data_IF_729662161101
#
_entry.id   IF_729662161101
#
_cell.length_a   1.000
_cell.length_b   1.000
_cell.length_c   1.000
_cell.angle_alpha   90.00
_cell.angle_beta   90.00
_cell.angle_gamma   90.00
#
_symmetry.space_group_name_H-M   'P 1'
#
loop_
_entity.id
_entity.type
_entity.pdbx_description
1 polymer ?
#
# COMPACT_ATOMS: atom_id res chain seq x y z
N UNK A 1 -3.89 17.07 -13.46
CA UNK A 1 -4.90 17.50 -14.43
C UNK A 1 -6.33 18.41 -13.66
N UNK A 2 -7.58 19.07 -14.71
CA UNK A 2 -8.21 19.60 -14.07
C UNK A 2 -8.96 18.83 -13.02
N UNK A 3 -9.40 19.15 -11.79
CA UNK A 3 -10.58 18.94 -11.24
C UNK A 3 -11.87 18.78 -12.01
N UNK A 4 -12.58 17.46 -12.12
CA UNK A 4 -13.97 17.00 -12.67
C UNK A 4 -15.10 17.73 -12.34
N UNK A 5 -16.03 18.48 -12.71
CA UNK A 5 -17.16 19.12 -11.67
C UNK A 5 -18.02 18.23 -11.25
N UNK A 6 -18.79 18.46 -10.18
CA UNK A 6 -20.17 17.13 -9.90
C UNK A 6 -20.94 18.09 -10.27
N UNK A 7 -21.76 17.53 -11.09
CA UNK A 7 -22.60 17.79 -12.08
C UNK A 7 -24.58 18.12 -11.45
N UNK A 8 -24.68 17.28 -10.29
CA UNK A 8 -25.32 18.09 -9.35
C UNK A 8 -24.39 18.28 -7.70
N UNK A 9 -24.92 19.56 -7.61
CA UNK A 9 -25.22 20.80 -6.63
C UNK A 9 -25.26 19.91 -5.64
N UNK A 10 -25.91 19.25 -5.00
CA UNK A 10 -26.44 18.53 -3.61
C UNK A 10 -25.31 17.44 -2.89
N UNK A 11 -24.84 17.18 -4.32
CA UNK A 11 -23.96 15.61 -4.51
C UNK A 11 -22.38 16.20 -3.89
N UNK A 12 -22.13 17.39 -4.56
CA UNK A 12 -21.16 18.35 -4.07
C UNK A 12 -20.95 18.83 -2.98
N UNK A 13 -22.20 19.52 -2.48
CA UNK A 13 -22.16 19.81 -1.21
C UNK A 13 -22.05 18.89 0.35
N UNK A 14 -22.66 17.43 -0.19
CA UNK A 14 -22.72 16.65 0.59
C UNK A 14 -21.15 15.82 0.41
N UNK A 15 -20.65 15.76 -0.86
CA UNK A 15 -18.84 15.13 -0.37
C UNK A 15 -18.42 15.90 0.44
N UNK A 16 -18.47 17.54 0.45
CA UNK A 16 -17.72 18.39 0.96
C UNK A 16 -18.20 18.51 2.64
N UNK A 17 -18.95 18.16 3.17
CA UNK A 17 -19.58 18.34 4.35
C UNK A 17 -19.22 16.99 5.70
N UNK A 18 -18.93 17.40 6.04
CA UNK A 18 -18.48 16.39 7.27
C UNK A 18 -19.89 16.25 8.19
N UNK A 19 -19.39 14.86 8.70
CA UNK A 19 -20.83 14.23 9.36
C UNK A 19 -21.00 15.02 10.90
N UNK A 20 -20.19 15.41 11.35
CA UNK A 20 -19.89 16.29 12.60
C UNK A 20 -20.43 18.13 12.42
N UNK A 21 -20.74 17.99 11.20
CA UNK A 21 -21.66 19.36 10.78
C UNK A 21 -22.66 19.16 10.54
N UNK A 22 -23.86 18.09 10.25
CA UNK A 22 -25.01 17.99 10.24
C UNK A 22 -25.82 17.44 11.57
N UNK A 23 -26.53 18.27 11.53
CA UNK A 23 -27.37 17.80 13.12
C UNK A 23 -29.06 17.33 12.69
N UNK A 24 -29.72 17.19 11.33
CA UNK A 24 -30.93 16.70 11.26
C UNK A 24 -30.73 15.28 10.15
N UNK A 25 -31.93 14.86 10.92
CA UNK A 25 -32.00 13.65 10.05
C UNK A 25 -32.50 14.29 8.41
N UNK A 26 -31.90 13.83 7.68
CA UNK A 26 -31.82 13.95 5.69
C UNK A 26 -30.99 15.35 5.61
N UNK A 27 -30.14 15.64 6.36
CA UNK A 27 -28.75 16.55 5.52
C UNK A 27 -28.04 15.24 5.25
N UNK A 28 -26.98 15.54 4.24
CA UNK A 28 -26.32 14.68 3.30
C UNK A 28 -24.78 15.25 3.66
N UNK A 29 -23.85 14.32 4.14
CA UNK A 29 -22.65 14.11 4.28
C UNK A 29 -22.04 13.27 3.81
N UNK A 30 -20.35 13.27 3.32
CA UNK A 30 -19.93 12.92 2.82
C UNK A 30 -19.88 10.96 3.32
N UNK A 31 -20.28 10.36 4.29
CA UNK A 31 -20.44 9.13 4.37
C UNK A 31 -20.44 8.19 3.73
N UNK A 32 -22.27 8.57 2.96
CA UNK A 32 -22.53 7.27 1.63
C UNK A 32 -21.15 7.68 0.77
N UNK A 33 -21.28 8.93 0.55
CA UNK A 33 -20.65 8.97 -0.61
C UNK A 33 -19.07 8.54 -1.09
N UNK A 34 -18.22 8.54 0.23
CA UNK A 34 -17.34 7.96 0.42
C UNK A 34 -17.03 6.55 0.56
N UNK A 35 -17.95 6.20 1.23
CA UNK A 35 -18.48 4.33 0.74
C UNK A 35 -18.06 4.09 -0.50
N UNK A 36 -19.17 4.74 -1.67
CA UNK A 36 -18.96 3.86 -2.60
C UNK A 36 -18.36 4.69 -3.21
N UNK A 37 -17.38 5.82 -3.17
CA UNK A 37 -16.14 6.89 -3.78
C UNK A 37 -14.93 6.05 -3.36
N UNK A 38 -14.85 4.79 -2.54
CA UNK A 38 -13.71 4.00 -1.91
C UNK A 38 -13.61 2.89 -3.10
N UNK A 39 -14.94 2.21 -2.87
CA UNK A 39 -14.79 0.96 -4.13
C UNK A 39 -14.52 1.47 -5.36
N UNK A 40 -15.22 1.98 -5.92
CA UNK A 40 -14.36 2.79 -7.25
C UNK A 40 -12.93 3.31 -7.43
N UNK A 41 -12.35 3.93 -6.36
CA UNK A 41 -11.50 4.13 -6.20
C UNK A 41 -10.17 2.87 -6.48
N UNK A 42 -11.02 1.81 -5.36
CA UNK A 42 -10.17 0.49 -5.32
C UNK A 42 -10.38 -0.17 -6.56
N UNK A 43 -11.36 0.03 -7.42
CA UNK A 43 -11.67 -0.94 -8.61
C UNK A 43 -10.69 -0.05 -9.53
N UNK A 44 -10.52 1.56 -9.94
CA UNK A 44 -9.92 1.80 -11.20
C UNK A 44 -8.63 1.98 -10.64
N UNK A 45 -8.28 1.87 -9.53
CA UNK A 45 -6.54 1.60 -9.34
C UNK A 45 -6.13 0.21 -9.58
N UNK A 46 -6.65 -0.90 -9.32
CA UNK A 46 -6.66 -1.70 -9.41
C UNK A 46 -6.19 -2.41 -10.58
N UNK A 47 -7.14 -1.43 -12.00
CA UNK A 47 -7.36 -1.77 -13.45
C UNK A 47 -5.94 -0.76 -13.70
N UNK A 48 -5.75 0.35 -12.87
CA UNK A 48 -4.77 1.40 -13.45
C UNK A 48 -3.19 0.47 -13.18
N UNK A 49 -2.59 -0.14 -12.19
CA UNK A 49 -2.07 -0.94 -11.91
C UNK A 49 -1.84 -1.91 -13.04
N UNK A 50 -2.80 -3.08 -13.43
CA UNK A 50 -2.70 -4.00 -14.08
C UNK A 50 -2.87 -3.80 -15.49
N UNK A 51 -3.24 -2.72 -15.87
CA UNK A 51 -2.90 -2.43 -17.45
C UNK A 51 -1.18 -1.49 -17.24
N UNK A 52 -0.83 -0.86 -16.27
CA UNK A 52 0.55 -0.28 -16.14
C UNK A 52 1.67 -1.17 -15.71
N UNK A 53 1.34 -2.23 -15.17
CA UNK A 53 2.23 -2.91 -14.91
C UNK A 53 1.92 -4.31 -15.09
N UNK A 54 1.62 -5.09 -16.64
CA UNK A 54 0.88 -6.51 -16.79
C UNK A 54 1.91 -7.70 -16.27
N UNK A 55 3.54 -7.27 -15.91
CA UNK A 55 4.47 -8.50 -15.80
C UNK A 55 4.56 -8.17 -13.89
N UNK A 56 4.00 -7.64 -13.22
CA UNK A 56 4.14 -7.38 -12.01
C UNK A 56 3.34 -8.39 -11.20
N UNK A 57 3.81 -8.98 -10.04
CA UNK A 57 3.34 -10.07 -9.12
C UNK A 57 2.22 -9.73 -8.59
N UNK A 58 0.89 -10.34 -8.00
CA UNK A 58 -0.01 -9.92 -7.32
C UNK A 58 0.12 -9.10 -5.61
N UNK A 59 1.17 -9.76 -5.47
CA UNK A 59 1.69 -9.20 -4.34
C UNK A 59 2.27 -7.85 -4.33
N UNK A 60 2.97 -7.41 -5.25
CA UNK A 60 3.41 -6.11 -5.88
C UNK A 60 2.22 -5.36 -6.10
N UNK A 61 1.47 -6.04 -7.15
CA UNK A 61 0.17 -5.10 -7.60
C UNK A 61 -0.30 -5.14 -6.38
N UNK A 62 -1.09 -5.16 -5.60
CA UNK A 62 -1.82 -5.16 -3.90
C UNK A 62 -1.30 -4.13 -3.52
N UNK A 63 0.55 -3.96 -3.27
CA UNK A 63 1.25 -2.96 -2.96
C UNK A 63 1.11 -1.36 -3.48
N UNK A 64 1.06 -1.51 -4.95
CA UNK A 64 1.24 -0.75 -5.75
C UNK A 64 -0.05 0.34 -5.80
N UNK A 65 -1.45 -0.55 -5.69
CA UNK A 65 -2.83 0.08 -5.28
C UNK A 65 -2.47 0.68 -4.20
N UNK A 66 -2.36 -0.07 -3.29
CA UNK A 66 -2.61 0.65 -1.80
C UNK A 66 -1.67 1.82 -1.79
N UNK A 67 -0.71 2.22 -2.35
CA UNK A 67 0.03 3.56 -2.59
C UNK A 67 -0.65 4.41 -3.25
N UNK A 68 -1.83 4.20 -4.12
CA UNK A 68 -2.48 5.22 -4.73
C UNK A 68 -3.85 5.41 -4.19
N UNK A 69 -4.52 4.60 -3.04
CA UNK A 69 -5.86 4.83 -2.63
C UNK A 69 -5.90 4.99 -1.33
N UNK A 70 -3.98 4.68 -0.35
CA UNK A 70 -4.14 5.03 0.89
C UNK A 70 -4.34 6.72 1.22
N UNK A 71 -5.08 6.82 2.77
CA UNK A 71 -5.49 8.20 2.84
C UNK A 71 -4.57 9.32 3.01
N UNK A 72 -2.84 8.59 3.15
CA UNK A 72 -1.73 9.92 2.89
C UNK A 72 -2.03 10.44 1.51
N UNK A 73 -1.91 9.69 0.49
CA UNK A 73 -2.29 10.20 -1.19
C UNK A 73 -3.02 10.88 -1.35
N UNK A 74 -4.43 10.53 -0.68
CA UNK A 74 -5.65 10.92 -0.91
C UNK A 74 -5.99 12.02 -0.50
N UNK A 75 -5.47 12.87 1.10
CA UNK A 75 -5.20 13.83 1.56
C UNK A 75 -4.28 14.78 0.30
N UNK A 76 -3.33 14.85 0.49
CA UNK A 76 -2.27 15.22 -0.84
C UNK A 76 -3.29 15.93 -1.93
N UNK A 77 -4.20 14.80 -2.38
CA UNK A 77 -4.64 15.37 -3.36
C UNK A 77 -5.73 16.25 -2.88
N UNK A 78 -6.20 15.90 -1.73
CA UNK A 78 -7.70 16.87 -1.44
C UNK A 78 -6.69 18.53 -1.12
N UNK A 79 -5.53 18.07 -0.58
CA UNK A 79 -5.10 19.87 -0.40
C UNK A 79 -4.97 20.17 -1.79
N UNK A 80 -3.90 19.35 -2.78
CA UNK A 80 -3.41 20.06 -4.08
C UNK A 80 -4.86 20.29 -5.01
N UNK A 81 -6.00 20.32 -4.63
CA UNK A 81 -7.48 21.09 -5.34
C UNK A 81 -7.90 21.68 -4.43
N UNK A 82 -7.40 21.72 -3.26
CA UNK A 82 -7.99 23.05 -2.20
C UNK A 82 -9.40 22.40 -1.96
N UNK A 83 -9.53 21.23 -1.65
CA UNK A 83 -11.04 20.29 -1.36
C UNK A 83 -11.47 20.83 0.22
N UNK A 84 -9.84 21.21 0.55
CA UNK A 84 -9.79 21.17 2.30
C UNK A 84 -10.12 22.63 2.73
N UNK A 85 -10.01 23.56 1.80
CA UNK A 85 -10.46 25.32 1.52
C UNK A 85 -12.40 24.79 1.70
N UNK A 86 -12.79 24.42 0.80
CA UNK A 86 -14.29 24.02 0.39
C UNK A 86 -14.88 23.48 0.98
N UNK A 87 -14.57 22.27 2.07
CA UNK A 87 -14.67 21.57 3.18
C UNK A 87 -15.13 22.19 3.87
N UNK A 88 -16.97 21.94 4.28
CA UNK A 88 -16.92 22.10 6.01
C UNK A 88 -17.06 21.42 6.94
N UNK A 89 -15.72 21.20 7.65
CA UNK A 89 -15.77 20.32 9.05
C UNK A 89 -15.74 21.45 10.17
N UNK A 90 -15.84 20.96 11.07
CA UNK A 90 -16.08 21.02 12.57
C UNK A 90 -14.42 21.65 12.73
N UNK A 91 -14.66 23.49 13.81
CA UNK A 91 -13.15 24.20 13.75
C UNK A 91 -11.84 23.53 14.86
N UNK A 92 -12.43 22.71 15.02
CA UNK A 92 -11.34 21.07 15.92
C UNK A 92 -10.43 21.11 14.71
N UNK A 93 -11.00 20.66 13.61
CA UNK A 93 -10.17 20.09 12.39
C UNK A 93 -9.04 21.21 12.08
N UNK A 94 -9.48 22.42 12.56
CA UNK A 94 -8.09 23.47 12.30
C UNK A 94 -8.03 23.94 11.04
N UNK A 95 -8.78 23.74 9.93
CA UNK A 95 -8.74 23.69 8.99
C UNK A 95 -8.85 25.44 7.98
N UNK A 96 -9.32 26.26 9.17
CA UNK A 96 -9.45 28.18 9.30
C UNK A 96 -8.84 28.59 10.38
N UNK A 97 -7.73 28.72 10.39
CA UNK A 97 -6.86 29.57 11.02
C UNK A 97 -7.56 30.27 12.14
N UNK A 98 -7.96 29.55 13.03
CA UNK A 98 -8.09 29.81 14.52
C UNK A 98 -7.07 29.31 15.79
N UNK A 99 -6.41 29.99 16.01
CA UNK A 99 -5.37 29.63 17.64
C UNK A 99 -6.38 29.64 18.42
N UNK A 100 -6.45 28.51 19.13
CA UNK A 100 -7.44 28.57 20.74
C UNK A 100 -8.36 27.44 20.92
N UNK A 101 -8.08 26.10 20.16
CA UNK A 101 -8.80 24.98 20.57
C UNK A 101 -7.74 23.69 20.47
N UNK A 102 -8.28 22.68 21.35
CA UNK A 102 -7.64 21.55 21.30
C UNK A 102 -7.48 21.09 19.52
N UNK A 103 -6.09 20.79 18.91
CA UNK A 103 -6.19 20.61 17.62
C UNK A 103 -6.51 19.08 17.42
N UNK A 104 -7.41 18.39 16.42
CA UNK A 104 -7.48 17.17 16.17
C UNK A 104 -6.15 16.85 15.73
N UNK A 105 -5.83 15.85 16.13
CA UNK A 105 -4.24 15.01 15.62
C UNK A 105 -4.20 14.40 14.16
N UNK A 106 -3.16 14.89 13.71
CA UNK A 106 -2.55 14.94 12.46
C UNK A 106 -3.12 13.62 11.79
N UNK A 107 -3.15 12.25 12.13
CA UNK A 107 -3.68 11.27 11.68
C UNK A 107 -5.35 11.76 11.40
N UNK A 108 -5.91 12.06 12.61
CA UNK A 108 -7.41 12.10 12.36
C UNK A 108 -7.79 13.10 11.06
N UNK A 109 -6.98 14.53 10.78
CA UNK A 109 -7.20 15.23 9.44
C UNK A 109 -6.72 14.89 8.58
N UNK A 110 -5.52 13.82 8.35
CA UNK A 110 -5.24 13.23 7.30
C UNK A 110 -6.57 12.02 6.84
N UNK A 111 -7.22 11.68 7.79
CA UNK A 111 -8.06 10.41 7.36
C UNK A 111 -9.13 11.29 6.88
N UNK A 112 -10.11 12.19 7.85
CA UNK A 112 -11.09 12.84 7.47
C UNK A 112 -10.62 13.91 5.94
N UNK A 113 -9.42 14.06 5.14
CA UNK A 113 -9.14 14.72 4.15
C UNK A 113 -8.85 13.80 2.80
N UNK A 114 -8.87 12.24 3.61
CA UNK A 114 -9.04 11.42 2.12
C UNK A 114 -10.62 11.05 2.44
N UNK A 115 -11.62 10.62 3.05
CA UNK A 115 -12.29 10.69 3.22
C UNK A 115 -13.69 11.06 2.06
N UNK A 116 -12.82 12.21 2.09
CA UNK A 116 -13.62 13.82 1.19
C UNK A 116 -13.33 13.66 -0.09
N UNK A 117 -12.08 13.28 -0.34
CA UNK A 117 -11.42 12.92 -1.75
C UNK A 117 -12.28 11.61 -2.40
N UNK A 118 -12.62 10.45 -1.44
CA UNK A 118 -13.20 9.09 -2.08
C UNK A 118 -15.00 10.11 -1.90
N UNK A 119 -15.70 10.56 -1.49
CA UNK A 119 -16.59 11.28 -1.53
C UNK A 119 -16.82 12.08 -2.27
N UNK A 120 -15.70 12.68 -3.03
CA UNK A 120 -15.58 13.46 -4.06
C UNK A 120 -15.77 12.81 -5.76
N UNK A 121 -14.88 11.72 -5.15
CA UNK A 121 -14.77 11.06 -6.70
C UNK A 121 -16.65 10.03 -6.90
N UNK A 122 -17.08 9.14 -5.60
CA UNK A 122 -18.23 9.31 -5.58
C UNK A 122 -19.05 10.14 -5.93
N UNK A 123 -19.00 11.51 -5.72
CA UNK A 123 -20.16 12.80 -6.58
C UNK A 123 -19.70 12.84 -7.72
N UNK A 124 -19.12 12.58 -8.04
CA UNK A 124 -18.21 12.22 -9.44
C UNK A 124 -18.99 11.76 -10.24
N UNK A 125 -18.82 10.61 -10.08
CA UNK A 125 -19.98 9.18 -10.35
C UNK A 125 -21.19 9.16 -10.19
N UNK A 126 -21.98 9.56 -9.49
CA UNK A 126 -23.37 9.57 -9.09
C UNK A 126 -23.89 10.95 -9.73
N UNK A 127 -23.44 11.86 -9.58
CA UNK A 127 -23.61 13.30 -10.77
C UNK A 127 -23.56 13.13 -12.52
N UNK A 128 -23.06 12.06 -12.66
CA UNK A 128 -23.83 11.47 -14.66
C UNK A 128 -23.63 10.40 -14.34
N UNK A 129 -24.86 10.04 -14.46
CA UNK A 129 -25.25 8.47 -14.87
C UNK A 129 -24.75 7.72 -16.33
N UNK A 130 -24.40 8.28 -17.06
CA UNK A 130 -23.63 7.78 -18.20
C UNK A 130 -21.89 8.65 -18.67
N UNK A 131 -21.59 9.04 -17.87
CA UNK A 131 -20.08 9.26 -18.07
C UNK A 131 -19.30 9.73 -16.75
N UNK A 132 -20.05 9.59 -15.78
CA UNK A 132 -19.50 9.68 -14.17
C UNK A 132 -18.09 8.58 -14.30
N UNK A 133 -18.23 7.18 -14.20
CA UNK A 133 -17.40 6.18 -14.06
C UNK A 133 -16.11 6.80 -15.27
N UNK A 134 -16.80 6.75 -16.49
CA UNK A 134 -15.35 7.12 -17.15
C UNK A 134 -14.73 8.66 -16.84
N UNK A 135 -15.35 9.64 -16.20
CA UNK A 135 -14.91 10.77 -15.85
C UNK A 135 -14.20 10.94 -14.90
N UNK A 136 -14.50 10.19 -13.94
CA UNK A 136 -13.59 10.21 -12.58
C UNK A 136 -12.21 9.38 -12.94
N UNK A 137 -12.35 8.21 -14.12
CA UNK A 137 -11.56 7.28 -14.55
C UNK A 137 -10.34 8.02 -14.99
N UNK A 138 -10.76 8.91 -15.95
CA UNK A 138 -9.68 9.50 -17.23
C UNK A 138 -9.13 10.65 -16.30
N UNK A 139 -9.99 11.17 -15.27
CA UNK A 139 -8.94 11.81 -14.11
C UNK A 139 -8.29 11.32 -13.06
N UNK A 140 -8.20 10.24 -12.95
CA UNK A 140 -7.45 9.51 -11.67
C UNK A 140 -6.45 8.98 -12.19
N UNK A 141 -6.51 8.42 -13.65
CA UNK A 141 -5.04 7.76 -14.31
C UNK A 141 -4.53 8.90 -14.59
N UNK A 142 -4.52 10.13 -15.01
CA UNK A 142 -3.81 10.67 -15.00
C UNK A 142 -2.89 11.59 -13.65
N UNK A 143 -3.80 11.64 -12.88
CA UNK A 143 -3.41 12.15 -11.66
C UNK A 143 -2.52 11.24 -11.18
N UNK A 144 -2.73 10.08 -11.07
CA UNK A 144 -1.82 8.71 -10.47
C UNK A 144 -0.38 8.60 -11.61
N UNK A 145 -0.64 8.68 -12.83
CA UNK A 145 0.81 9.07 -13.62
C UNK A 145 1.24 10.10 -13.67
N UNK A 146 0.83 10.93 -12.88
CA UNK A 146 2.06 11.92 -12.24
C UNK A 146 2.98 11.80 -11.06
N UNK A 147 2.37 10.95 -10.47
CA UNK A 147 2.65 11.01 -9.07
C UNK A 147 3.17 9.84 -8.69
N UNK A 148 2.51 8.48 -9.46
CA UNK A 148 3.08 7.49 -9.05
C UNK A 148 4.67 6.61 -9.20
N UNK A 149 5.46 7.15 -9.97
CA UNK A 149 6.66 7.11 -10.06
C UNK A 149 7.58 7.36 -8.93
N UNK A 150 7.38 8.37 -8.61
CA UNK A 150 7.61 9.21 -7.11
C UNK A 150 7.24 7.90 -6.20
N UNK A 151 6.24 8.11 -5.95
CA UNK A 151 5.60 7.10 -4.69
C UNK A 151 6.20 5.79 -4.62
N UNK A 152 6.49 5.36 -5.90
CA UNK A 152 6.94 3.92 -5.98
C UNK A 152 8.64 3.92 -5.23
N UNK A 153 9.24 5.23 -6.22
CA UNK A 153 10.26 4.91 -5.55
C UNK A 153 11.19 5.43 -3.85
N UNK A 154 9.91 6.61 -3.52
CA UNK A 154 9.95 6.85 -1.97
C UNK A 154 9.57 4.94 -1.57
N UNK A 155 8.95 4.37 -1.98
CA UNK A 155 8.30 2.65 -1.21
C UNK A 155 9.33 2.38 -1.32
N UNK A 156 10.07 2.14 -2.39
CA UNK A 156 10.86 1.05 -2.61
C UNK A 156 12.16 1.63 -1.72
N UNK A 157 12.39 2.85 -1.73
CA UNK A 157 13.86 3.20 -0.99
C UNK A 157 13.91 2.99 0.86
N UNK A 158 12.26 3.35 0.91
CA UNK A 158 12.17 2.80 2.21
C UNK A 158 12.36 1.32 3.04
N UNK A 159 11.69 0.73 1.75
CA UNK A 159 11.36 -0.56 1.83
C UNK A 159 12.37 -1.14 0.77
N UNK A 160 13.48 -1.25 1.13
CA UNK A 160 15.07 -1.65 0.77
C UNK A 160 14.36 -3.09 0.67
N UNK A 161 14.37 -4.47 -0.22
CA UNK A 161 13.46 -5.38 0.54
C UNK A 161 14.90 -6.31 -0.43
N UNK A 162 15.69 -6.23 0.66
CA UNK A 162 16.58 -6.80 0.82
C UNK A 162 15.96 -8.86 0.00
N UNK A 163 16.38 -9.12 -1.30
CA UNK A 163 15.36 -10.18 -1.68
C UNK A 163 15.62 -11.00 -0.87
N UNK A 164 14.56 -11.83 -0.06
CA UNK A 164 15.02 -12.46 0.85
C UNK A 164 16.50 -13.34 0.15
N UNK A 165 17.43 -13.95 1.06
CA UNK A 165 17.91 -14.54 0.29
C UNK A 165 17.95 -15.96 -0.34
N UNK A 166 16.72 -16.68 0.51
CA UNK A 166 15.58 -17.84 -0.22
C UNK A 166 15.54 -17.24 -0.99
N UNK A 167 14.47 -16.56 -1.37
CA UNK A 167 13.95 -15.84 -2.95
C UNK A 167 14.79 -15.43 -3.91
N UNK A 168 16.08 -15.19 -3.22
CA UNK A 168 17.06 -14.57 -4.09
C UNK A 168 18.01 -16.14 -4.87
N UNK A 169 17.97 -17.16 -4.03
CA UNK A 169 18.57 -18.53 -4.50
C UNK A 169 17.65 -19.00 -5.14
N UNK A 170 16.06 -19.31 -5.01
CA UNK A 170 15.32 -19.49 -6.01
C UNK A 170 15.57 -18.90 -7.29
N UNK A 171 15.36 -17.91 -7.19
CA UNK A 171 15.39 -16.98 -8.61
C UNK A 171 16.68 -17.19 -9.25
N UNK A 172 17.68 -17.47 -8.83
CA UNK A 172 18.94 -18.07 -9.46
C UNK A 172 19.38 -19.48 -10.17
N UNK A 173 18.66 -20.04 -9.26
CA UNK A 173 18.94 -22.04 -9.49
C UNK A 173 17.56 -22.39 -9.50
N UNK A 174 16.36 -21.71 -9.34
CA UNK A 174 14.85 -22.46 -9.44
C UNK A 174 14.83 -22.85 -10.71
N UNK A 175 15.14 -23.94 -11.18
CA UNK A 175 14.77 -24.42 -12.28
C UNK A 175 13.71 -25.52 -12.49
N UNK A 176 12.82 -25.92 -13.70
CA UNK A 176 11.84 -26.97 -13.49
C UNK A 176 13.21 -28.23 -13.60
N UNK A 177 12.82 -29.32 -12.50
CA UNK A 177 13.80 -30.67 -12.15
C UNK A 177 14.84 -30.04 -10.98
N UNK A 178 15.28 -28.77 -10.41
CA UNK A 178 15.88 -28.16 -9.68
C UNK A 178 14.50 -28.19 -8.23
N UNK A 179 15.30 -28.66 -7.09
CA UNK A 179 14.12 -28.69 -5.52
C UNK A 179 15.63 -28.31 -4.63
N UNK A 180 15.26 -26.75 -3.86
CA UNK A 180 15.83 -26.13 -3.02
C UNK A 180 15.14 -26.73 -2.01
N UNK A 181 15.83 -27.26 -0.71
CA UNK A 181 14.82 -27.96 0.76
C UNK A 181 15.94 -26.91 1.55
N UNK A 182 15.30 -26.80 2.76
CA UNK A 182 15.96 -26.41 4.04
C UNK A 182 15.87 -27.35 5.55
N UNK A 183 17.22 -28.01 5.96
CA UNK A 183 16.77 -29.09 6.99
C UNK A 183 17.69 -28.80 8.07
N UNK A 184 17.13 -28.46 9.48
CA UNK A 184 17.28 -28.64 10.24
C UNK A 184 18.84 -28.80 10.65
N UNK A 185 19.78 -28.54 11.11
CA UNK A 185 20.96 -29.63 11.05
C UNK A 185 21.25 -30.17 13.02
N UNK A 186 22.09 -30.66 13.56
CA UNK A 186 22.47 -31.63 14.64
C UNK A 186 22.94 -29.65 15.12
N UNK A 187 22.43 -29.25 15.88
CA UNK A 187 22.86 -28.42 16.82
C UNK A 187 23.87 -29.05 17.80
N UNK A 188 25.05 -28.31 17.62
CA UNK A 188 26.00 -28.47 18.87
C UNK A 188 25.98 -28.08 20.19
N UNK A 189 24.67 -27.34 20.86
CA UNK A 189 24.51 -27.01 21.96
C UNK A 189 25.13 -25.58 22.01
N UNK A 190 25.41 -24.92 20.68
CA UNK A 190 25.96 -23.64 20.55
C UNK A 190 24.40 -22.88 21.32
N UNK A 191 25.25 -21.94 22.01
CA UNK A 191 24.43 -20.23 22.21
C UNK A 191 25.18 -19.27 21.55
N UNK A 192 24.04 -17.94 21.17
CA UNK A 192 24.90 -16.80 21.02
C UNK A 192 25.40 -16.61 22.11
N UNK A 193 26.59 -15.94 22.27
CA UNK A 193 27.42 -14.89 23.32
C UNK A 193 26.88 -13.97 24.30
N UNK A 194 25.98 -12.92 23.29
CA UNK A 194 25.27 -12.01 24.24
C UNK A 194 24.38 -12.53 24.79
N UNK A 195 23.17 -13.20 24.44
CA UNK A 195 21.70 -12.96 24.95
C UNK A 195 21.53 -14.20 25.31
N UNK A 196 23.12 -15.36 25.08
CA UNK A 196 22.74 -16.62 26.25
C UNK A 196 21.27 -17.80 25.24
N UNK A 197 21.09 -17.57 23.86
CA UNK A 197 19.90 -17.93 23.49
C UNK A 197 20.54 -19.25 22.42
N UNK A 198 19.56 -20.17 22.56
CA UNK A 198 20.15 -21.42 21.30
C UNK A 198 20.11 -21.32 19.96
N UNK A 199 21.07 -21.57 19.48
CA UNK A 199 21.40 -21.33 18.21
C UNK A 199 20.92 -22.44 17.49
N UNK A 200 19.76 -22.15 16.62
CA UNK A 200 19.21 -23.26 15.70
C UNK A 200 19.96 -23.48 14.50
N UNK A 201 20.53 -24.20 13.79
CA UNK A 201 21.27 -24.93 12.22
C UNK A 201 20.45 -25.14 11.14
N UNK A 202 20.50 -24.65 9.93
CA UNK A 202 19.66 -24.92 9.20
C UNK A 202 21.03 -25.03 7.83
N UNK A 203 20.39 -26.36 6.86
CA UNK A 203 21.41 -26.15 6.24
C UNK A 203 20.49 -26.26 4.72
N UNK A 204 21.04 -25.72 3.49
CA UNK A 204 20.47 -25.44 2.44
C UNK A 204 20.55 -26.41 1.21
N UNK A 205 20.22 -27.40 1.14
CA UNK A 205 20.49 -29.01 -0.01
C UNK A 205 19.46 -28.23 -1.51
N UNK A 206 20.32 -29.07 -2.20
CA UNK A 206 19.84 -29.19 -3.64
C UNK A 206 19.91 -30.56 -4.25
N UNK A 207 18.58 -30.80 -4.50
CA UNK A 207 18.44 -31.61 -5.52
C UNK A 207 18.21 -31.30 -7.27
N UNK A 208 19.27 -31.77 -8.06
CA UNK A 208 18.77 -31.24 -9.57
C UNK A 208 20.28 -31.62 -10.10
N UNK A 209 20.49 -31.25 -10.77
CA UNK A 209 21.50 -30.75 -12.12
C UNK A 209 22.59 -31.90 -11.93
N UNK A 210 22.28 -33.80 -11.40
CA UNK A 210 23.03 -34.55 -11.28
C UNK A 210 23.30 -35.06 -9.94
N UNK A 211 23.17 -34.02 -9.26
CA UNK A 211 23.09 -33.79 -7.87
C UNK A 211 22.29 -34.26 -6.51
N UNK A 212 22.62 -35.09 -5.85
CA UNK A 212 21.72 -35.09 -4.76
C UNK A 212 21.80 -34.90 -3.69
N UNK A 213 21.08 -34.67 -3.06
CA UNK A 213 21.54 -33.87 -1.52
C UNK A 213 22.62 -33.38 -1.31
N UNK A 214 23.05 -31.92 -2.07
CA UNK A 214 24.39 -31.71 -2.02
C UNK A 214 23.96 -30.11 -1.37
N UNK A 215 24.87 -30.18 -0.77
CA UNK A 215 24.41 -28.96 0.83
C UNK A 215 25.11 -27.93 -0.24
N UNK A 216 24.70 -26.60 -0.61
CA UNK A 216 24.77 -25.47 -0.90
C UNK A 216 25.25 -24.12 -0.18
N UNK A 217 24.92 -24.80 1.60
CA UNK A 217 25.20 -23.74 2.33
C UNK A 217 24.69 -24.15 3.48
N UNK A 218 24.93 -23.19 4.54
CA UNK A 218 23.82 -23.30 5.68
C UNK A 218 24.29 -21.89 6.55
N UNK A 219 23.66 -21.48 8.28
CA UNK A 219 23.67 -20.93 8.70
C UNK A 219 23.23 -20.92 10.32
N UNK A 220 23.32 -20.21 11.20
CA UNK A 220 22.70 -20.37 12.41
C UNK A 220 22.38 -19.62 12.68
N UNK A 221 21.11 -19.38 13.71
CA UNK A 221 20.60 -17.94 14.35
C UNK A 221 19.91 -18.28 15.10
N UNK A 222 19.68 -17.63 16.56
CA UNK A 222 18.28 -17.42 17.55
C UNK A 222 17.08 -18.43 16.70
N UNK A 223 16.84 -17.81 15.79
CA UNK A 223 15.64 -18.57 14.81
C UNK A 223 15.58 -19.77 13.95
N UNK A 224 14.93 -20.42 13.73
CA UNK A 224 15.14 -21.09 12.19
C UNK A 224 14.89 -20.92 11.18
N UNK A 225 13.88 -19.23 11.10
CA UNK A 225 13.88 -18.53 9.66
C UNK A 225 15.17 -17.88 9.65
N UNK A 226 15.79 -17.30 10.54
CA UNK A 226 16.66 -16.22 10.08
C UNK A 226 18.05 -17.14 9.59
N UNK A 227 18.32 -18.67 10.52
CA UNK A 227 18.99 -19.23 10.13
C UNK A 227 18.86 -19.76 8.58
N UNK A 228 17.53 -20.35 8.31
CA UNK A 228 17.43 -20.62 7.18
C UNK A 228 17.81 -19.09 5.67
N UNK A 229 18.05 -18.04 6.25
CA UNK A 229 18.15 -16.87 5.58
C UNK A 229 19.45 -16.92 5.17
N UNK A 230 20.55 -17.04 6.90
CA UNK A 230 21.83 -17.00 6.59
C UNK A 230 22.32 -18.04 5.44
N UNK A 231 21.47 -19.54 5.70
CA UNK A 231 22.14 -20.62 4.76
C UNK A 231 21.74 -20.08 3.33
N UNK A 232 20.68 -19.73 2.98
CA UNK A 232 20.72 -19.67 1.45
C UNK A 232 21.49 -18.29 0.79
N UNK A 233 22.09 -16.96 2.01
CA UNK A 233 23.21 -16.55 1.77
C UNK A 233 24.44 -16.80 1.39
N UNK A 234 24.85 -17.64 2.36
CA UNK A 234 26.25 -18.61 2.43
C UNK A 234 26.09 -19.13 1.14
N UNK A 235 25.09 -20.11 0.36
CA UNK A 235 24.81 -20.48 -1.12
C UNK A 235 24.73 -19.46 -2.27
N UNK A 236 24.32 -18.27 -1.65
CA UNK A 236 24.56 -17.39 -3.14
C UNK A 236 26.08 -16.64 -3.15
N UNK A 237 26.99 -17.06 -2.24
CA UNK A 237 28.09 -16.66 -2.04
C UNK A 237 29.20 -17.57 -2.43
N UNK A 238 28.49 -18.46 -2.48
CA UNK A 238 29.67 -19.54 -3.18
C UNK A 238 29.69 -19.66 -4.99
#
# INVERSE_FOLDING_TARGET
PPLPAVLDPALETAALTHSGKTSRAGELDYERLEWIGDVYLELIATLFVYQTFPNLPPGKSSQYRELLVRNITLSEFSLHYGLDKRANFPDEFGLGGRIGGTTVSGTKRIKALGDIFEAYVGAIILSDDKDGIRRASDWLKVLWGSTLARQIREYESRHVTTISPKTALEQAIGVKGIKIEYRDLPDKGKKERDTNLPLFTVGCFLNGWGETDKQLGYGSATGKKDAGQKAAQMALDN
#
